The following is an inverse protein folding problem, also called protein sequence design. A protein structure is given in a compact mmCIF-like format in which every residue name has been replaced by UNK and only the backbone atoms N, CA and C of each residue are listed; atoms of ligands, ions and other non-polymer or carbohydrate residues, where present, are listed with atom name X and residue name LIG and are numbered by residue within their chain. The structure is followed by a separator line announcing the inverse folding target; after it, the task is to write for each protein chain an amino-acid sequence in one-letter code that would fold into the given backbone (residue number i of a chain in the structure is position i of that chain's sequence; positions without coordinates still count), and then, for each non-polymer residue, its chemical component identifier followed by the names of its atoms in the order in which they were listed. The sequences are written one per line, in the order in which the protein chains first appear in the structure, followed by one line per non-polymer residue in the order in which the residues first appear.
data_IF_913152653827
#
_entry.id   IF_913152653827
#
_cell.length_a   1.000
_cell.length_b   1.000
_cell.length_c   1.000
_cell.angle_alpha   90.00
_cell.angle_beta   90.00
_cell.angle_gamma   90.00
#
_symmetry.space_group_name_H-M   'P 1'
#
loop_
_entity.id
_entity.type
_entity.pdbx_description
1 polymer ?
#
# COMPACT_ATOMS: atom_id res chain seq x y z
N UNK A 1 35.38 59.87 -77.24
CA UNK A 1 35.10 58.99 -77.73
C UNK A 1 34.90 57.79 -76.62
N UNK A 2 33.68 56.78 -77.00
CA UNK A 2 32.91 55.51 -76.65
C UNK A 2 31.99 56.03 -75.42
N UNK A 3 30.59 56.59 -75.10
CA UNK A 3 29.52 55.85 -75.12
C UNK A 3 29.20 54.84 -74.21
N UNK A 4 28.62 54.62 -72.91
CA UNK A 4 27.10 54.15 -73.28
C UNK A 4 26.58 54.69 -72.06
N UNK A 5 25.61 55.32 -72.11
CA UNK A 5 23.99 55.24 -72.12
C UNK A 5 23.10 54.71 -70.90
N UNK A 6 21.84 55.58 -70.61
CA UNK A 6 21.05 55.88 -69.29
C UNK A 6 20.37 54.68 -69.27
N UNK A 7 19.69 54.89 -67.78
CA UNK A 7 18.05 54.49 -66.99
C UNK A 7 17.80 53.26 -66.99
N UNK A 8 17.37 53.09 -65.94
CA UNK A 8 16.12 52.21 -65.45
C UNK A 8 15.53 51.25 -66.03
N UNK A 9 14.77 50.37 -64.99
CA UNK A 9 14.43 50.72 -63.66
C UNK A 9 13.50 48.71 -63.01
N UNK A 10 13.83 48.63 -61.81
CA UNK A 10 12.91 47.84 -61.46
C UNK A 10 13.26 47.53 -60.06
N UNK A 11 12.07 47.78 -58.87
CA UNK A 11 12.01 47.49 -57.63
C UNK A 11 12.06 46.41 -57.28
N UNK A 12 12.13 46.46 -55.71
CA UNK A 12 11.74 45.64 -54.77
C UNK A 12 12.27 46.36 -53.38
N UNK A 13 10.74 46.83 -52.70
CA UNK A 13 11.64 46.82 -51.14
C UNK A 13 11.83 45.17 -50.48
N UNK A 14 12.54 45.20 -49.63
CA UNK A 14 12.56 44.22 -48.87
C UNK A 14 12.62 44.89 -47.17
N UNK A 15 11.52 44.91 -46.55
CA UNK A 15 11.43 45.40 -44.93
C UNK A 15 12.04 44.53 -44.54
N UNK A 16 12.89 45.14 -43.40
CA UNK A 16 13.66 44.77 -42.10
C UNK A 16 12.33 43.86 -41.10
N UNK A 17 13.10 42.51 -40.64
CA UNK A 17 12.00 41.71 -39.91
C UNK A 17 13.46 41.10 -38.99
N UNK A 18 13.04 42.29 -37.50
CA UNK A 18 14.17 41.24 -36.48
C UNK A 18 13.65 40.35 -35.65
N UNK A 19 14.43 39.06 -35.74
CA UNK A 19 13.79 38.57 -34.89
C UNK A 19 13.44 38.10 -33.26
N UNK A 20 12.24 37.49 -33.23
CA UNK A 20 11.83 37.50 -31.85
C UNK A 20 12.26 36.21 -30.70
N UNK A 21 12.66 35.79 -29.72
CA UNK A 21 13.25 35.26 -28.98
C UNK A 21 12.49 33.89 -28.85
N UNK A 22 12.17 32.87 -29.25
CA UNK A 22 11.33 31.42 -29.17
C UNK A 22 11.62 31.36 -27.67
N UNK A 23 10.35 31.52 -27.12
CA UNK A 23 10.04 30.69 -25.85
C UNK A 23 10.28 29.19 -26.10
N UNK A 24 10.69 28.79 -24.71
CA UNK A 24 10.02 27.03 -25.04
C UNK A 24 8.85 26.78 -24.15
N UNK A 25 8.51 26.30 -25.64
CA UNK A 25 6.78 25.40 -25.03
C UNK A 25 6.94 24.48 -24.15
N UNK A 26 6.58 24.69 -23.16
CA UNK A 26 6.54 23.91 -21.87
C UNK A 26 5.36 22.99 -22.55
N UNK A 27 5.89 21.81 -22.82
CA UNK A 27 4.76 20.10 -23.52
C UNK A 27 4.09 19.76 -21.85
N UNK A 28 3.32 20.56 -21.24
CA UNK A 28 2.43 19.61 -20.44
C UNK A 28 1.35 18.97 -20.81
N UNK A 29 1.40 17.68 -21.60
CA UNK A 29 0.40 17.02 -22.04
C UNK A 29 -0.38 16.55 -20.81
N UNK A 30 -1.19 17.44 -19.70
CA UNK A 30 -2.30 16.50 -18.88
C UNK A 30 -3.24 16.01 -20.11
N UNK A 31 -3.03 14.89 -20.37
CA UNK A 31 -4.21 14.12 -21.13
C UNK A 31 -5.31 14.13 -20.30
N UNK A 32 -6.44 15.00 -20.31
CA UNK A 32 -7.69 14.71 -19.69
C UNK A 32 -7.70 13.13 -20.72
N UNK A 33 -7.90 12.41 -20.33
CA UNK A 33 -8.31 10.99 -20.68
C UNK A 33 -9.72 10.68 -21.84
N UNK A 34 -10.37 11.85 -21.68
CA UNK A 34 -11.86 12.19 -22.52
C UNK A 34 -11.68 11.95 -23.77
N UNK A 35 -10.82 11.13 -24.62
CA UNK A 35 -10.73 10.59 -25.73
C UNK A 35 -10.97 9.30 -25.59
N UNK A 36 -10.67 8.65 -24.40
CA UNK A 36 -10.73 7.38 -24.08
C UNK A 36 -12.19 7.01 -23.99
N UNK A 37 -12.81 6.22 -25.08
CA UNK A 37 -14.27 5.71 -24.72
C UNK A 37 -14.18 4.44 -23.86
N UNK A 38 -15.18 4.36 -22.85
CA UNK A 38 -14.77 3.58 -22.01
C UNK A 38 -14.66 2.11 -22.32
N UNK A 39 -13.66 1.56 -22.86
CA UNK A 39 -13.45 -0.12 -22.98
C UNK A 39 -14.31 -0.79 -22.64
N UNK A 40 -15.10 -2.32 -23.30
CA UNK A 40 -15.97 -2.60 -21.94
C UNK A 40 -14.89 -3.55 -21.42
N UNK A 41 -15.36 -3.15 -19.87
CA UNK A 41 -14.21 -3.96 -19.07
C UNK A 41 -14.29 -5.45 -19.34
N UNK A 42 -13.28 -5.58 -19.84
CA UNK A 42 -13.21 -7.30 -19.68
C UNK A 42 -13.39 -7.95 -18.49
N UNK A 43 -13.79 -9.12 -18.68
CA UNK A 43 -14.03 -9.90 -17.69
C UNK A 43 -13.44 -11.13 -17.65
N UNK A 44 -12.96 -11.72 -16.60
CA UNK A 44 -11.81 -12.74 -16.25
C UNK A 44 -12.44 -13.64 -16.18
N UNK A 45 -11.79 -14.85 -16.94
CA UNK A 45 -12.03 -16.05 -17.78
C UNK A 45 -12.31 -16.91 -15.90
N UNK A 46 -13.25 -17.27 -16.19
CA UNK A 46 -14.10 -18.22 -14.96
C UNK A 46 -13.06 -19.60 -14.47
N UNK A 47 -12.17 -19.97 -13.45
CA UNK A 47 -11.88 -20.98 -13.09
C UNK A 47 -13.18 -22.24 -13.13
N UNK A 48 -13.02 -22.93 -14.33
CA UNK A 48 -14.03 -24.23 -14.01
C UNK A 48 -13.82 -25.59 -14.81
N UNK A 49 -12.52 -25.34 -14.96
CA UNK A 49 -11.34 -26.82 -15.35
C UNK A 49 -10.44 -27.23 -14.69
N UNK A 50 -9.58 -27.92 -15.18
CA UNK A 50 -8.79 -28.46 -13.94
C UNK A 50 -6.94 -27.52 -14.67
N UNK A 51 -7.36 -27.34 -16.05
CA UNK A 51 -6.00 -26.41 -16.18
C UNK A 51 -5.82 -25.03 -15.66
N UNK A 52 -6.97 -24.60 -15.69
CA UNK A 52 -7.32 -23.05 -15.19
C UNK A 52 -7.15 -23.32 -13.35
N UNK A 53 -7.69 -24.59 -13.08
CA UNK A 53 -7.21 -24.74 -11.27
C UNK A 53 -5.87 -24.72 -11.36
N UNK A 54 -5.44 -25.76 -12.30
CA UNK A 54 -3.49 -26.22 -11.85
C UNK A 54 -3.17 -24.63 -12.31
N UNK A 55 -3.36 -23.38 -13.20
CA UNK A 55 -2.59 -22.39 -13.28
C UNK A 55 -2.93 -21.53 -12.10
N UNK A 56 -3.96 -21.57 -11.46
CA UNK A 56 -4.51 -20.52 -10.35
C UNK A 56 -3.65 -21.55 -9.22
N UNK A 57 -3.37 -22.68 -9.34
CA UNK A 57 -2.66 -22.57 -7.76
C UNK A 57 -1.47 -22.83 -8.07
N UNK A 58 -0.51 -22.97 -9.17
CA UNK A 58 0.66 -22.19 -9.36
C UNK A 58 1.07 -20.78 -9.24
N UNK A 59 0.11 -20.42 -9.74
CA UNK A 59 -0.07 -18.22 -9.60
C UNK A 59 0.19 -18.31 -8.19
N UNK A 60 -0.62 -18.89 -7.25
CA UNK A 60 -0.99 -18.68 -6.00
C UNK A 60 0.00 -19.31 -4.94
N UNK A 61 0.74 -20.26 -5.59
CA UNK A 61 1.99 -21.00 -4.88
C UNK A 61 1.31 -22.02 -4.16
N UNK A 62 0.30 -22.75 -4.60
CA UNK A 62 -0.54 -23.76 -3.74
C UNK A 62 0.41 -25.07 -4.75
N UNK A 63 1.15 -24.91 -5.37
CA UNK A 63 1.76 -26.10 -5.89
C UNK A 63 3.31 -25.82 -5.64
N UNK A 64 4.01 -27.21 -5.19
CA UNK A 64 5.30 -27.23 -5.26
C UNK A 64 6.04 -27.53 -6.71
N UNK A 65 7.06 -26.45 -7.29
CA UNK A 65 7.75 -27.31 -7.95
C UNK A 65 8.64 -28.09 -6.96
N UNK A 66 8.42 -28.76 -7.09
CA UNK A 66 9.80 -29.99 -6.97
C UNK A 66 11.10 -30.01 -7.37
N UNK A 67 12.21 -29.30 -6.77
CA UNK A 67 13.44 -29.09 -7.03
C UNK A 67 13.77 -30.51 -8.29
N UNK A 68 14.79 -30.77 -9.09
CA UNK A 68 14.72 -31.76 -9.54
C UNK A 68 15.58 -33.15 -9.00
N UNK A 69 15.79 -32.64 -7.87
CA UNK A 69 16.52 -34.08 -7.15
C UNK A 69 15.73 -34.62 -6.18
N UNK A 70 14.51 -34.92 -5.86
CA UNK A 70 13.89 -35.28 -5.25
C UNK A 70 12.77 -35.83 -5.33
N UNK A 71 12.23 -35.45 -6.83
CA UNK A 71 10.78 -35.97 -7.33
C UNK A 71 10.92 -36.97 -8.47
N UNK A 72 11.62 -37.77 -8.71
CA UNK A 72 11.74 -39.33 -9.17
C UNK A 72 10.84 -40.56 -8.84
N UNK A 73 9.51 -39.87 -9.17
CA UNK A 73 7.94 -40.65 -8.74
C UNK A 73 6.77 -40.26 -8.59
N UNK A 74 6.37 -39.28 -7.95
CA UNK A 74 5.35 -38.68 -7.65
C UNK A 74 4.38 -38.53 -9.10
N UNK A 75 3.28 -39.31 -9.39
CA UNK A 75 2.56 -38.76 -10.43
C UNK A 75 2.18 -37.08 -9.99
N UNK A 76 1.82 -36.78 -11.36
CA UNK A 76 1.25 -35.15 -11.64
C UNK A 76 0.10 -35.04 -10.97
N UNK A 77 -0.74 -36.34 -11.05
CA UNK A 77 -2.21 -36.11 -10.52
C UNK A 77 -2.20 -35.78 -8.77
N UNK A 78 -1.45 -36.60 -7.93
CA UNK A 78 -0.97 -36.76 -6.66
C UNK A 78 -1.20 -35.50 -6.14
N UNK A 79 0.34 -34.36 -6.79
CA UNK A 79 0.78 -33.32 -6.58
C UNK A 79 -0.63 -32.56 -6.44
N UNK A 80 -1.25 -32.29 -7.73
CA UNK A 80 -2.72 -31.66 -7.50
C UNK A 80 -3.70 -31.52 -6.70
N UNK A 81 -4.11 -32.98 -6.20
CA UNK A 81 -5.12 -33.70 -5.17
C UNK A 81 -3.93 -32.89 -3.94
N UNK A 82 -2.85 -32.86 -3.68
CA UNK A 82 -2.48 -32.39 -2.41
C UNK A 82 -2.76 -30.86 -2.56
N UNK A 83 -2.38 -30.24 -3.56
CA UNK A 83 -2.26 -28.33 -3.47
C UNK A 83 -4.04 -28.26 -3.36
N UNK A 84 -4.90 -29.01 -4.06
CA UNK A 84 -5.79 -28.34 -3.50
C UNK A 84 -6.86 -28.84 -1.97
N UNK A 85 -6.13 -29.98 -1.42
CA UNK A 85 -6.67 -29.77 -0.11
C UNK A 85 -6.06 -28.82 0.71
N UNK A 86 -4.75 -28.54 0.14
CA UNK A 86 -4.28 -27.48 1.32
C UNK A 86 -4.80 -26.08 1.19
N UNK A 87 -5.08 -25.41 -0.18
CA UNK A 87 -6.08 -24.87 -0.69
C UNK A 87 -7.79 -24.75 -0.08
N UNK A 88 -7.81 -25.92 0.11
CA UNK A 88 -9.55 -26.06 0.95
C UNK A 88 -9.50 -25.72 2.23
N UNK A 89 -8.04 -26.33 3.00
CA UNK A 89 -8.27 -26.25 4.63
C UNK A 89 -7.70 -24.72 4.57
N UNK A 90 -7.14 -24.18 3.88
CA UNK A 90 -7.12 -22.69 4.10
C UNK A 90 -8.24 -21.68 3.77
N UNK A 91 -9.03 -22.25 3.28
CA UNK A 91 -10.14 -21.46 3.14
C UNK A 91 -11.04 -22.16 3.77
N UNK A 92 -11.48 -22.88 4.79
CA UNK A 92 -12.30 -23.94 5.51
C UNK A 92 -13.31 -24.77 4.68
N UNK A 93 -12.65 -25.08 3.88
CA UNK A 93 -13.23 -25.99 2.64
C UNK A 93 -13.48 -27.57 3.71
N UNK A 94 -14.40 -28.54 3.70
CA UNK A 94 -13.52 -30.09 3.50
C UNK A 94 -12.30 -30.35 2.46
N UNK A 95 -11.17 -30.97 3.16
CA UNK A 95 -10.22 -31.32 2.18
C UNK A 95 -10.41 -32.85 1.37
N UNK A 96 -11.11 -32.73 0.64
CA UNK A 96 -11.60 -33.37 -0.69
C UNK A 96 -9.93 -33.39 -1.54
N UNK A 97 -9.70 -32.82 -1.71
CA UNK A 97 -8.72 -32.61 -2.98
C UNK A 97 -9.47 -32.67 -4.20
N UNK A 98 -10.96 -32.96 -4.70
CA UNK A 98 -11.49 -32.47 -5.82
C UNK A 98 -12.11 -31.09 -6.41
N UNK A 99 -12.01 -30.93 -7.33
CA UNK A 99 -12.33 -29.46 -7.82
C UNK A 99 -13.87 -29.40 -7.93
N UNK A 100 -14.65 -29.52 -6.49
CA UNK A 100 -15.81 -29.54 -6.28
C UNK A 100 -16.44 -28.09 -6.54
N UNK A 101 -17.89 -28.01 -6.51
CA UNK A 101 -18.47 -26.79 -6.60
C UNK A 101 -18.00 -25.76 -5.53
N UNK A 102 -17.92 -26.29 -4.25
CA UNK A 102 -17.28 -24.57 -3.35
C UNK A 102 -15.63 -24.67 -3.24
N UNK A 103 -15.57 -25.79 -3.77
CA UNK A 103 -13.81 -25.47 -4.23
C UNK A 103 -13.66 -24.28 -5.24
N UNK A 104 -14.07 -24.56 -6.66
CA UNK A 104 -14.79 -23.89 -7.65
C UNK A 104 -14.90 -22.53 -7.45
N UNK A 105 -15.78 -22.32 -6.46
CA UNK A 105 -16.29 -21.15 -6.07
C UNK A 105 -15.54 -20.44 -5.40
N UNK A 106 -15.00 -20.82 -4.49
CA UNK A 106 -13.68 -20.44 -3.47
C UNK A 106 -12.33 -19.79 -4.51
N UNK A 107 -12.06 -20.28 -5.61
CA UNK A 107 -11.16 -20.19 -6.09
C UNK A 107 -11.12 -19.05 -7.25
N UNK A 108 -12.87 -18.95 -7.86
CA UNK A 108 -13.24 -17.83 -8.32
C UNK A 108 -13.33 -16.85 -7.63
N UNK A 109 -13.73 -16.62 -6.56
CA UNK A 109 -13.91 -15.40 -5.38
C UNK A 109 -12.63 -14.12 -5.93
N UNK A 110 -12.97 -12.78 -5.74
CA UNK A 110 -11.95 -12.24 -6.22
C UNK A 110 -11.38 -12.03 -4.65
N UNK A 111 -9.53 -11.55 -5.54
CA UNK A 111 -8.85 -12.36 -4.21
C UNK A 111 -7.40 -10.97 -4.63
N UNK A 112 -6.76 -10.69 -3.67
CA UNK A 112 -5.22 -10.31 -4.17
C UNK A 112 -4.65 -11.24 -4.90
N UNK A 113 -3.56 -10.53 -5.93
CA UNK A 113 -2.67 -11.55 -6.48
C UNK A 113 -1.45 -11.54 -6.17
N UNK A 114 -1.32 -11.27 -4.93
CA UNK A 114 0.47 -11.67 -4.13
C UNK A 114 0.03 -13.51 -4.20
N UNK A 115 1.22 -14.07 -4.08
CA UNK A 115 1.21 -15.51 -3.56
C UNK A 115 1.22 -16.02 -2.15
N UNK A 116 0.35 -16.72 -2.02
CA UNK A 116 -0.24 -16.61 -0.63
C UNK A 116 0.68 -17.50 -0.05
N UNK A 117 1.82 -18.53 -0.68
CA UNK A 117 3.27 -19.16 0.04
C UNK A 117 4.07 -19.22 -0.90
N UNK A 118 4.89 -18.39 -0.28
CA UNK A 118 6.48 -18.22 -1.06
C UNK A 118 7.02 -19.34 -2.10
N UNK A 119 6.51 -19.24 -3.06
CA UNK A 119 7.30 -20.16 -3.99
C UNK A 119 9.26 -19.39 -4.42
N UNK A 120 10.05 -20.38 -3.74
CA UNK A 120 11.46 -19.75 -3.86
C UNK A 120 11.36 -19.17 -5.05
N UNK A 121 11.88 -17.84 -5.36
CA UNK A 121 11.79 -16.82 -6.29
C UNK A 121 12.98 -17.93 -7.45
N UNK A 122 12.14 -18.22 -8.78
CA UNK A 122 13.79 -18.87 -9.59
C UNK A 122 14.39 -17.25 -9.89
N UNK A 123 15.71 -17.31 -9.47
CA UNK A 123 16.77 -16.37 -9.70
C UNK A 123 16.82 -16.89 -11.62
N UNK A 124 17.47 -15.71 -11.84
CA UNK A 124 17.65 -15.13 -13.35
C UNK A 124 18.45 -16.58 -14.01
N UNK A 125 17.83 -17.43 -14.19
CA UNK A 125 19.60 -18.28 -15.27
C UNK A 125 20.43 -18.30 -15.39
N UNK A 126 21.50 -18.95 -14.93
CA UNK A 126 22.60 -18.51 -14.91
C UNK A 126 23.47 -19.21 -16.20
N UNK A 127 24.33 -18.02 -17.19
CA UNK A 127 23.87 -18.11 -18.37
C UNK A 127 25.58 -19.38 -18.18
N UNK A 128 25.46 -20.06 -19.03
CA UNK A 128 26.18 -21.17 -19.11
C UNK A 128 27.99 -20.94 -19.05
N UNK A 129 28.93 -21.46 -18.24
CA UNK A 129 30.07 -21.13 -18.13
C UNK A 129 30.86 -21.31 -19.19
N UNK A 130 32.06 -20.31 -19.66
CA UNK A 130 32.71 -20.31 -20.55
C UNK A 130 33.83 -21.24 -20.43
N UNK A 131 34.62 -21.88 -21.10
CA UNK A 131 36.07 -22.86 -21.34
C UNK A 131 36.98 -22.18 -20.72
N UNK A 132 37.59 -22.87 -19.77
CA UNK A 132 39.08 -22.05 -19.34
C UNK A 132 40.06 -22.40 -20.21
N UNK A 133 40.73 -21.06 -20.48
CA UNK A 133 42.05 -21.33 -21.27
C UNK A 133 43.30 -20.30 -20.62
N UNK A 134 44.52 -20.73 -20.67
CA UNK A 134 45.29 -20.74 -19.67
C UNK A 134 45.93 -19.50 -18.92
N UNK A 135 47.21 -19.43 -18.05
CA UNK A 135 47.60 -18.79 -17.87
C UNK A 135 49.06 -18.06 -18.83
N UNK A 136 48.81 -16.73 -18.15
CA UNK A 136 50.18 -15.85 -18.95
C UNK A 136 50.25 -14.55 -18.67
N UNK A 137 51.18 -14.02 -17.82
CA UNK A 137 51.56 -13.08 -17.77
C UNK A 137 51.12 -11.66 -17.09
N UNK A 138 51.03 -11.35 -16.23
CA UNK A 138 50.23 -10.04 -15.17
C UNK A 138 51.39 -8.95 -16.06
N UNK A 139 51.05 -7.52 -16.32
CA UNK A 139 52.11 -6.77 -15.83
C UNK A 139 51.70 -5.62 -14.44
N UNK A 140 52.35 -5.50 -13.32
CA UNK A 140 52.11 -4.60 -12.46
C UNK A 140 51.78 -3.21 -13.06
N UNK A 141 50.33 -2.97 -12.49
CA UNK A 141 49.58 -1.31 -12.18
C UNK A 141 49.41 -0.74 -10.76
N UNK A 142 50.11 0.22 -10.20
CA UNK A 142 50.39 0.69 -9.25
C UNK A 142 48.58 1.58 -8.57
N UNK A 143 48.22 0.45 -7.24
CA UNK A 143 47.09 0.96 -6.61
C UNK A 143 47.53 2.57 -6.08
N UNK A 144 46.13 3.19 -7.16
CA UNK A 144 45.89 4.70 -6.19
C UNK A 144 45.23 4.70 -5.16
N UNK A 145 46.03 4.92 -3.42
CA UNK A 145 45.36 4.68 -2.16
C UNK A 145 44.42 5.80 -1.97
N UNK A 146 43.14 5.65 -2.58
CA UNK A 146 42.17 6.52 -1.85
C UNK A 146 40.91 5.71 -1.76
N UNK A 147 40.75 4.57 -1.99
CA UNK A 147 39.73 3.89 -1.55
C UNK A 147 39.71 2.53 -0.96
N UNK A 148 40.33 2.98 0.68
CA UNK A 148 40.37 2.52 2.23
C UNK A 148 39.57 3.22 3.44
N UNK A 149 39.11 3.77 2.74
CA UNK A 149 38.13 4.53 3.83
C UNK A 149 37.00 4.54 3.80
N UNK A 150 36.20 3.22 2.89
CA UNK A 150 34.35 3.43 3.03
C UNK A 150 34.24 1.58 3.29
N UNK A 151 35.10 1.05 3.85
CA UNK A 151 35.01 -0.76 3.94
C UNK A 151 34.76 -0.50 5.55
N UNK A 152 34.25 -1.67 6.38
CA UNK A 152 34.41 -2.26 7.65
C UNK A 152 35.46 -3.06 7.46
N UNK A 153 36.47 -3.81 8.22
CA UNK A 153 36.55 -4.61 8.53
C UNK A 153 36.07 -6.27 9.03
N UNK A 154 36.57 -7.09 8.12
CA UNK A 154 36.03 -8.42 8.85
C UNK A 154 36.51 -8.91 9.52
N UNK A 155 35.47 -9.08 10.99
CA UNK A 155 35.87 -9.72 11.86
C UNK A 155 35.05 -10.49 12.96
N UNK A 156 34.32 -11.11 13.11
CA UNK A 156 32.94 -11.76 13.84
C UNK A 156 32.48 -12.59 13.95
N UNK A 157 32.90 -13.87 14.10
CA UNK A 157 32.21 -15.00 14.29
C UNK A 157 30.51 -15.41 13.43
N UNK A 158 30.37 -16.47 12.91
CA UNK A 158 28.91 -17.20 12.45
C UNK A 158 28.88 -18.27 13.64
N UNK A 159 27.81 -17.95 14.26
CA UNK A 159 27.42 -19.37 15.08
C UNK A 159 25.61 -19.17 14.52
N UNK A 160 25.03 -20.08 13.86
CA UNK A 160 24.11 -20.70 13.05
C UNK A 160 22.80 -19.76 13.23
N UNK A 161 22.24 -19.34 12.50
CA UNK A 161 20.58 -19.25 12.09
C UNK A 161 20.45 -19.70 11.03
N UNK A 162 19.43 -20.42 10.82
CA UNK A 162 18.39 -20.73 9.96
C UNK A 162 17.88 -19.83 9.07
N UNK A 163 18.13 -20.30 7.76
CA UNK A 163 17.94 -18.84 6.69
C UNK A 163 16.34 -19.02 6.48
N UNK A 164 15.37 -17.68 7.65
CA UNK A 164 13.85 -17.57 7.54
C UNK A 164 14.26 -16.30 6.14
N UNK A 165 14.25 -16.64 5.40
CA UNK A 165 14.11 -15.27 4.12
C UNK A 165 13.35 -14.11 4.61
N UNK A 166 13.95 -13.20 5.21
CA UNK A 166 13.40 -11.90 5.63
C UNK A 166 12.19 -11.65 5.31
N UNK A 167 11.17 -11.36 5.63
CA UNK A 167 10.19 -10.09 5.29
C UNK A 167 10.84 -8.94 5.15
N UNK A 168 11.69 -8.08 3.89
CA UNK A 168 11.99 -6.74 3.84
C UNK A 168 11.05 -5.83 4.96
N UNK A 169 11.42 -5.40 5.93
CA UNK A 169 10.49 -4.47 6.80
C UNK A 169 11.69 -3.64 6.68
N UNK A 170 10.87 -2.20 5.93
CA UNK A 170 11.54 -0.77 6.06
C UNK A 170 12.45 -0.72 7.32
N UNK A 171 13.38 -0.28 7.22
CA UNK A 171 14.33 0.19 8.19
C UNK A 171 14.01 1.70 9.00
N UNK A 172 13.96 2.93 7.96
CA UNK A 172 13.20 3.78 8.15
C UNK A 172 12.28 3.78 8.68
N UNK A 173 11.49 4.95 9.66
CA UNK A 173 10.71 5.42 10.63
C UNK A 173 9.40 6.59 9.77
N UNK A 174 10.18 7.43 8.62
CA UNK A 174 9.49 7.85 7.47
C UNK A 174 9.30 7.67 6.28
N UNK A 175 8.34 7.50 5.32
CA UNK A 175 8.13 6.83 4.35
C UNK A 175 7.37 7.72 3.39
N UNK A 176 7.67 7.87 2.07
CA UNK A 176 7.22 8.39 1.50
C UNK A 176 6.36 7.67 0.64
N UNK A 177 5.20 8.23 -0.02
CA UNK A 177 4.31 7.79 -1.01
C UNK A 177 3.78 8.20 -2.33
N UNK A 178 3.41 8.12 -3.03
CA UNK A 178 2.92 9.08 -4.24
C UNK A 178 1.71 7.93 -5.31
N UNK A 179 0.79 8.59 -5.40
CA UNK A 179 -0.01 8.28 -6.69
C UNK A 179 1.10 8.37 -7.83
N UNK A 180 1.18 7.73 -9.04
CA UNK A 180 1.80 7.85 -10.30
C UNK A 180 0.87 8.71 -11.16
N UNK A 181 1.33 9.77 -11.52
CA UNK A 181 0.51 10.53 -12.36
C UNK A 181 -0.18 10.78 -13.29
N UNK A 182 0.45 9.55 -14.26
CA UNK A 182 -0.52 8.33 -15.00
C UNK A 182 -1.47 7.62 -14.92
N UNK A 183 -1.32 6.89 -13.72
CA UNK A 183 -1.76 5.84 -12.97
C UNK A 183 -3.11 6.30 -12.54
N UNK A 184 -4.17 6.94 -12.82
CA UNK A 184 -5.09 7.04 -11.69
C UNK A 184 -6.64 6.18 -12.45
N UNK A 185 -7.35 5.80 -11.82
CA UNK A 185 -8.62 5.17 -11.99
C UNK A 185 -8.79 6.39 -12.90
N UNK A 186 -9.76 5.71 -13.99
CA UNK A 186 -10.68 6.24 -14.81
C UNK A 186 -12.17 6.23 -13.62
N UNK A 187 -12.28 5.54 -12.87
CA UNK A 187 -13.72 5.09 -12.61
C UNK A 187 -13.92 6.42 -10.90
N UNK A 188 -12.91 6.71 -10.80
CA UNK A 188 -12.78 7.65 -9.54
C UNK A 188 -12.20 9.08 -9.66
N UNK A 189 -12.70 10.20 -9.06
CA UNK A 189 -11.85 11.06 -9.10
C UNK A 189 -10.27 11.54 -8.30
N UNK A 190 -9.15 11.92 -9.10
CA UNK A 190 -8.03 11.61 -8.41
C UNK A 190 -7.69 12.24 -7.16
N UNK A 191 -9.21 12.94 -6.39
CA UNK A 191 -8.61 14.08 -5.26
C UNK A 191 -9.52 12.69 -4.33
N UNK A 192 -10.03 12.01 -4.91
CA UNK A 192 -10.93 10.78 -3.93
C UNK A 192 -10.66 9.88 -3.95
N UNK A 193 -9.17 9.05 -4.85
CA UNK A 193 -8.42 8.23 -4.51
C UNK A 193 -7.24 8.53 -3.91
N UNK A 194 -6.69 9.76 -3.64
CA UNK A 194 -5.58 10.15 -2.51
C UNK A 194 -5.85 10.43 -1.32
N UNK A 195 -7.05 11.07 -1.25
CA UNK A 195 -8.52 10.76 0.06
C UNK A 195 -8.40 9.32 0.47
N UNK A 196 -8.75 8.50 -0.25
CA UNK A 196 -8.96 6.77 0.04
C UNK A 196 -7.18 6.94 0.56
N UNK A 197 -6.26 6.76 -0.19
CA UNK A 197 -4.54 6.57 -0.20
C UNK A 197 -4.11 6.71 1.24
N UNK A 198 -4.59 8.43 1.67
CA UNK A 198 -4.53 8.89 2.83
C UNK A 198 -4.69 8.16 4.14
N UNK A 199 -6.30 7.78 3.76
CA UNK A 199 -6.57 7.52 5.04
C UNK A 199 -6.05 5.15 4.97
N UNK A 200 -6.52 4.85 3.63
CA UNK A 200 -5.27 3.52 4.27
C UNK A 200 -3.98 3.55 5.13
N UNK A 201 -2.70 4.59 4.85
CA UNK A 201 -1.61 4.81 5.19
C UNK A 201 -1.73 5.07 6.66
N UNK A 202 -3.22 6.02 6.83
CA UNK A 202 -3.02 6.49 8.79
C UNK A 202 -3.78 5.28 9.27
N UNK A 203 -4.37 4.30 8.76
CA UNK A 203 -4.79 3.39 9.72
C UNK A 203 -3.85 2.27 9.78
N UNK A 204 -2.48 2.22 8.91
CA UNK A 204 -1.18 1.37 9.56
C UNK A 204 -0.32 2.40 10.35
N UNK A 205 -0.49 3.87 10.18
CA UNK A 205 0.60 4.67 11.01
C UNK A 205 -0.04 5.06 12.79
N UNK A 206 -1.32 4.64 12.60
CA UNK A 206 -2.17 4.40 14.11
C UNK A 206 -1.59 3.26 14.90
N UNK A 207 -1.32 2.28 14.40
CA UNK A 207 -1.01 1.19 14.90
C UNK A 207 0.67 1.03 15.21
N UNK A 208 1.38 1.61 14.45
CA UNK A 208 3.12 1.26 14.32
C UNK A 208 3.60 2.83 14.29
N UNK A 209 4.94 2.95 14.44
CA UNK A 209 5.54 4.51 14.84
C UNK A 209 5.92 4.78 13.30
N UNK A 210 5.55 4.35 12.44
CA UNK A 210 5.77 4.48 10.83
C UNK A 210 4.94 5.65 10.56
N UNK A 211 5.32 6.57 9.80
CA UNK A 211 4.85 8.10 9.72
C UNK A 211 4.86 7.97 8.21
N UNK A 212 3.56 8.40 7.70
CA UNK A 212 3.58 8.37 6.14
C UNK A 212 3.21 9.46 5.33
N UNK A 213 4.28 10.25 4.47
CA UNK A 213 3.87 11.33 4.03
C UNK A 213 4.05 11.34 2.27
N UNK A 214 2.89 12.39 2.05
CA UNK A 214 2.88 12.07 0.48
C UNK A 214 3.73 13.22 -0.17
N UNK A 215 4.48 12.47 -1.36
CA UNK A 215 5.31 12.85 -1.55
C UNK A 215 5.37 13.39 -3.20
N UNK A 216 4.94 14.84 -3.92
CA UNK A 216 4.84 15.14 -4.56
C UNK A 216 5.68 15.50 -5.76
N UNK A 217 6.67 16.32 -5.12
CA UNK A 217 7.88 16.77 -5.78
C UNK A 217 9.29 16.40 -6.12
N UNK A 218 9.35 14.77 -5.68
CA UNK A 218 11.04 14.01 -5.32
C UNK A 218 10.53 13.61 -6.77
N UNK A 219 11.84 13.20 -7.41
CA UNK A 219 11.82 12.56 -8.38
C UNK A 219 11.38 10.88 -8.03
N UNK A 220 10.62 10.30 -8.93
CA UNK A 220 9.37 9.23 -8.34
C UNK A 220 10.48 7.98 -8.06
N UNK A 221 12.09 7.65 -8.53
CA UNK A 221 12.98 6.59 -8.01
C UNK A 221 13.11 6.84 -6.44
N UNK A 222 12.90 8.14 -5.78
CA UNK A 222 13.41 8.62 -4.57
C UNK A 222 12.14 7.93 -3.79
N UNK A 223 10.64 7.83 -4.51
CA UNK A 223 9.70 7.22 -3.04
C UNK A 223 9.79 6.24 -2.66
N UNK A 224 9.24 5.56 -1.95
CA UNK A 224 9.36 4.43 -0.78
C UNK A 224 8.33 3.45 -1.49
N UNK A 225 6.77 4.35 -1.69
CA UNK A 225 5.50 3.29 -2.15
C UNK A 225 4.92 4.23 -3.03
N UNK A 226 5.19 3.55 -4.28
CA UNK A 226 4.09 4.08 -5.78
C UNK A 226 3.05 3.24 -5.52
N UNK A 227 2.10 3.86 -6.15
CA UNK A 227 0.60 3.51 -6.27
C UNK A 227 0.08 3.70 -7.60
N UNK A 228 -0.51 2.96 -8.77
CA UNK A 228 -1.09 3.12 -9.41
C UNK A 228 -2.13 2.36 -10.06
N UNK A 229 -2.72 2.68 -10.73
CA UNK A 229 -4.12 1.52 -11.45
C UNK A 229 -3.86 1.49 -12.66
N UNK A 230 -4.14 -0.03 -13.27
CA UNK A 230 -3.49 -0.19 -14.93
C UNK A 230 -4.81 -1.12 -15.11
N UNK A 231 -4.73 -1.53 -16.66
CA UNK A 231 -5.27 -2.60 -17.47
C UNK A 231 -4.55 -3.73 -17.85
N UNK A 232 -4.71 -4.85 -18.00
CA UNK A 232 -4.45 -6.05 -18.44
C UNK A 232 -2.73 -5.98 -18.12
N UNK A 233 -1.51 -5.79 -19.25
CA UNK A 233 -0.21 -5.00 -18.87
C UNK A 233 -0.27 -3.22 -18.79
N UNK A 234 0.25 -3.07 -17.81
CA UNK A 234 0.53 -2.10 -16.95
C UNK A 234 1.90 -1.60 -16.44
N UNK A 235 2.67 -0.40 -16.72
CA UNK A 235 3.44 0.14 -15.67
C UNK A 235 4.88 -0.66 -15.35
N UNK A 236 4.95 -1.25 -16.97
CA UNK A 236 5.91 -1.83 -17.07
C UNK A 236 6.10 -2.93 -15.65
N UNK A 237 4.97 -3.50 -15.31
CA UNK A 237 5.08 -5.14 -14.55
C UNK A 237 4.87 -5.89 -15.63
N UNK A 238 5.61 -7.00 -15.09
CA UNK A 238 5.74 -8.12 -15.97
C UNK A 238 4.67 -8.80 -15.87
N UNK A 239 3.67 -8.92 -14.87
CA UNK A 239 2.32 -9.53 -14.33
C UNK A 239 1.39 -8.65 -14.88
N UNK A 240 0.38 -9.56 -15.33
CA UNK A 240 -0.88 -9.20 -16.44
C UNK A 240 -1.97 -9.11 -15.70
N UNK A 241 -3.01 -7.72 -15.49
CA UNK A 241 -4.05 -8.26 -14.94
C UNK A 241 -5.13 -9.53 -16.17
N UNK A 242 -6.08 -9.90 -15.11
CA UNK A 242 -7.03 -10.90 -15.60
C UNK A 242 -8.13 -10.15 -16.31
N UNK A 243 -8.31 -8.72 -15.77
CA UNK A 243 -9.37 -7.83 -15.91
C UNK A 243 -10.53 -8.39 -14.56
N UNK A 244 -11.51 -7.60 -14.59
CA UNK A 244 -12.66 -7.78 -13.34
C UNK A 244 -12.99 -9.01 -13.22
N UNK A 245 -13.19 -9.39 -11.63
CA UNK A 245 -13.85 -10.56 -10.67
C UNK A 245 -12.65 -11.10 -10.49
N UNK A 246 -11.77 -11.41 -10.25
CA UNK A 246 -10.47 -12.06 -10.22
C UNK A 246 -9.70 -11.43 -9.33
N UNK A 247 -8.35 -10.73 -9.88
CA UNK A 247 -7.22 -10.23 -9.10
C UNK A 247 -7.52 -8.71 -8.90
N UNK A 248 -7.74 -8.43 -8.14
CA UNK A 248 -8.49 -7.15 -7.63
C UNK A 248 -6.94 -6.17 -7.82
N UNK A 249 -5.85 -6.64 -7.13
CA UNK A 249 -4.85 -5.25 -6.78
C UNK A 249 -3.33 -6.94 -6.86
N UNK A 250 -2.29 -6.35 -6.87
CA UNK A 250 -1.16 -6.70 -5.87
C UNK A 250 0.08 -5.67 -5.85
N UNK A 251 0.94 -5.90 -4.35
CA UNK A 251 1.88 -5.37 -4.40
C UNK A 251 2.82 -6.09 -4.92
N UNK A 252 3.72 -5.72 -5.54
CA UNK A 252 5.17 -5.99 -6.19
C UNK A 252 6.05 -5.02 -5.81
N UNK A 253 7.64 -5.95 -6.17
CA UNK A 253 8.76 -5.75 -5.84
C UNK A 253 9.27 -4.12 -5.24
N UNK A 254 9.84 -3.92 -4.06
CA UNK A 254 10.56 -2.65 -4.11
C UNK A 254 9.73 -1.55 -3.28
N UNK A 255 8.28 -1.89 -3.24
CA UNK A 255 7.07 -0.57 -2.81
C UNK A 255 6.14 -0.65 -3.74
N UNK A 256 6.27 -1.34 -4.90
CA UNK A 256 5.02 -0.34 -5.77
C UNK A 256 3.77 -1.69 -5.82
N UNK A 257 2.56 -0.79 -5.38
CA UNK A 257 1.09 -1.41 -5.28
C UNK A 257 0.62 -1.03 -7.10
N UNK A 258 0.21 -2.02 -7.09
CA UNK A 258 -0.84 -2.01 -8.82
C UNK A 258 -2.49 -2.18 -8.53
N UNK A 259 -3.45 -1.47 -8.72
CA UNK A 259 -4.28 -1.71 -8.83
C UNK A 259 -5.26 -2.23 -10.02
N UNK A 260 -5.97 -3.29 -10.49
CA UNK A 260 -6.72 -3.52 -11.75
C UNK A 260 -8.00 -2.79 -12.01
N UNK A 261 -7.82 -1.93 -12.69
CA UNK A 261 -8.78 -0.91 -13.00
C UNK A 261 -9.82 -1.00 -13.82
N UNK A 262 -10.16 -2.34 -14.56
CA UNK A 262 -10.96 -2.82 -14.79
C UNK A 262 -11.83 -3.47 -13.97
N UNK A 263 -11.41 -3.67 -12.09
CA UNK A 263 -12.34 -3.71 -11.19
C UNK A 263 -13.16 -2.37 -10.89
N UNK A 264 -14.22 -2.75 -10.43
CA UNK A 264 -15.29 -1.78 -9.98
C UNK A 264 -15.03 -1.12 -9.06
N UNK A 265 -14.11 -0.32 -8.15
CA UNK A 265 -13.57 0.22 -7.31
C UNK A 265 -14.59 1.19 -6.62
N UNK A 266 -14.87 1.49 -5.43
CA UNK A 266 -15.79 2.04 -4.91
C UNK A 266 -15.35 3.29 -3.94
N UNK A 267 -16.45 4.19 -4.05
CA UNK A 267 -15.57 5.47 -3.24
C UNK A 267 -16.32 5.11 -1.46
N UNK A 268 -16.17 5.81 -0.27
CA UNK A 268 -16.09 5.56 0.81
C UNK A 268 -17.81 4.92 0.99
N UNK A 269 -18.38 5.95 0.38
CA UNK A 269 -19.79 6.37 0.93
C UNK A 269 -20.44 4.86 0.05
N UNK A 270 -20.33 4.24 -0.97
CA UNK A 270 -20.90 3.03 -1.30
C UNK A 270 -20.09 1.68 -0.33
N UNK A 271 -22.07 1.16 -0.08
CA UNK A 271 -21.84 -0.70 0.13
C UNK A 271 -21.64 -1.83 -1.18
N UNK A 272 -21.64 -1.09 -1.88
CA UNK A 272 -21.75 -1.88 -3.22
C UNK A 272 -20.57 -2.10 -4.25
N UNK A 273 -19.80 -2.85 -4.14
CA UNK A 273 -18.70 -3.03 -4.98
C UNK A 273 -17.33 -3.80 -3.90
N UNK A 274 -16.12 -3.64 -4.74
CA UNK A 274 -14.75 -3.63 -4.37
C UNK A 274 -14.36 -2.26 -3.60
N UNK A 275 -14.41 -2.54 -2.15
CA UNK A 275 -13.61 -1.13 -1.83
C UNK A 275 -12.11 -0.71 -1.88
N UNK A 276 -12.13 0.31 -2.59
CA UNK A 276 -10.72 0.48 -2.79
C UNK A 276 -10.19 1.22 -1.61
N UNK A 277 -10.35 1.55 -0.33
CA UNK A 277 -9.69 1.52 1.28
C UNK A 277 -9.48 0.17 1.84
N UNK A 278 -10.20 -0.98 1.28
CA UNK A 278 -9.89 -2.25 2.05
C UNK A 278 -8.74 -3.00 1.45
N UNK A 279 -8.95 -2.34 -0.29
CA UNK A 279 -7.83 -3.13 -0.94
C UNK A 279 -6.50 -2.48 -0.84
N UNK A 280 -6.55 -0.99 -0.97
CA UNK A 280 -5.38 -0.37 -0.53
C UNK A 280 -4.98 -0.57 0.90
N UNK A 281 -5.79 -0.55 2.15
CA UNK A 281 -4.71 -1.34 3.45
C UNK A 281 -4.18 -2.45 3.44
N UNK A 282 -4.64 -4.00 2.43
CA UNK A 282 -4.50 -4.97 2.15
C UNK A 282 -2.85 -4.77 1.83
N UNK A 283 -3.30 -4.39 0.29
CA UNK A 283 -2.04 -4.27 -0.47
C UNK A 283 -0.73 -3.32 0.19
N UNK A 284 -1.06 -2.04 0.99
CA UNK A 284 -0.05 -1.28 2.29
C UNK A 284 0.69 -2.18 3.01
N UNK A 285 -0.28 -3.39 3.61
CA UNK A 285 0.76 -4.13 4.16
C UNK A 285 1.10 -5.29 3.89
N UNK A 286 0.96 -5.42 3.04
CA UNK A 286 2.41 -6.24 1.75
C UNK A 286 3.00 -5.83 1.88
N UNK A 287 3.04 -4.46 1.54
CA UNK A 287 4.19 -3.61 1.45
C UNK A 287 5.02 -3.10 2.77
N UNK A 288 4.32 -3.02 4.00
CA UNK A 288 4.93 -3.59 4.81
C UNK A 288 5.41 -4.54 5.87
N UNK A 289 5.30 -5.77 4.36
CA UNK A 289 6.46 -7.00 4.99
C UNK A 289 5.15 -7.92 5.42
N UNK A 290 3.80 -7.99 5.52
CA UNK A 290 2.88 -8.81 6.08
C UNK A 290 2.73 -9.75 5.41
N UNK A 291 2.38 -11.26 5.63
CA UNK A 291 1.73 -12.19 4.28
C UNK A 291 0.37 -12.22 4.69
N UNK A 292 -0.37 -13.33 3.97
CA UNK A 292 -1.65 -13.29 4.09
C UNK A 292 -1.77 -14.12 4.97
N UNK A 293 -2.84 -14.34 5.67
CA UNK A 293 -3.67 -14.85 6.88
C UNK A 293 -4.94 -15.18 6.47
N UNK A 294 -5.31 -16.67 6.46
CA UNK A 294 -6.46 -16.59 6.23
C UNK A 294 -7.66 -17.18 7.79
N UNK A 295 -7.34 -15.54 8.11
CA UNK A 295 -8.67 -15.49 9.70
C UNK A 295 -9.49 -14.62 8.73
N UNK A 296 -10.85 -15.15 9.41
CA UNK A 296 -12.03 -14.40 9.45
C UNK A 296 -11.70 -13.02 10.19
N UNK A 297 -12.24 -11.99 9.57
CA UNK A 297 -11.94 -10.54 10.26
C UNK A 297 -10.79 -9.91 9.69
N UNK A 298 -9.53 -10.53 9.39
CA UNK A 298 -8.09 -9.99 8.88
C UNK A 298 -7.98 -9.40 7.82
N UNK A 299 -7.72 -7.92 8.01
CA UNK A 299 -7.64 -7.06 6.30
C UNK A 299 -6.66 -7.82 5.83
N UNK A 300 -5.64 -8.80 5.54
CA UNK A 300 -4.84 -9.45 5.25
C UNK A 300 -5.59 -10.71 4.56
N UNK A 301 -6.46 -11.11 4.86
CA UNK A 301 -7.40 -12.33 3.91
C UNK A 301 -7.15 -11.90 2.48
N UNK A 302 -6.92 -12.96 1.78
CA UNK A 302 -6.31 -13.04 0.12
C UNK A 302 -7.79 -12.26 -0.68
N UNK A 303 -8.68 -13.49 0.05
CA UNK A 303 -10.39 -13.48 -0.69
C UNK A 303 -10.93 -12.26 -0.27
N UNK A 304 -11.49 -11.13 -1.45
CA UNK A 304 -12.05 -9.96 -0.39
C UNK A 304 -13.35 -10.80 0.05
N UNK A 305 -13.79 -10.60 1.03
CA UNK A 305 -14.95 -10.62 1.85
C UNK A 305 -15.79 -9.57 1.78
N UNK A 306 -17.36 -9.16 1.20
CA UNK A 306 -17.29 -8.22 1.68
C UNK A 306 -18.28 -7.96 3.37
N UNK A 307 -17.97 -7.22 3.93
CA UNK A 307 -18.08 -6.21 4.88
C UNK A 307 -18.67 -5.18 5.08
N UNK A 308 -19.07 -4.65 6.43
CA UNK A 308 -19.53 -3.50 6.40
C UNK A 308 -18.92 -2.24 5.92
N UNK A 309 -19.67 -1.03 5.59
CA UNK A 309 -19.06 0.33 4.95
C UNK A 309 -17.04 0.54 6.09
N UNK A 310 -17.67 0.70 7.47
CA UNK A 310 -16.51 0.58 8.20
C UNK A 310 -16.25 -0.66 8.77
N UNK A 311 -14.99 -0.84 8.82
CA UNK A 311 -14.01 -1.94 9.21
C UNK A 311 -12.78 -1.49 9.71
N UNK A 312 -12.30 -2.25 10.56
CA UNK A 312 -11.03 -1.97 11.05
C UNK A 312 -10.03 -2.96 11.35
N UNK A 313 -8.52 -2.74 11.78
CA UNK A 313 -7.47 -3.84 11.88
C UNK A 313 -7.34 -4.79 12.95
N UNK A 314 -7.88 -6.00 12.27
CA UNK A 314 -8.27 -6.95 13.41
C UNK A 314 -6.90 -7.17 14.17
N UNK A 315 -7.09 -7.38 15.83
CA UNK A 315 -5.98 -7.34 16.21
C UNK A 315 -5.41 -8.32 15.99
N UNK A 316 -5.12 -9.57 15.15
CA UNK A 316 -3.88 -10.15 14.96
C UNK A 316 -2.64 -9.15 13.55
N UNK A 317 -4.04 -8.67 12.95
CA UNK A 317 -3.39 -7.93 12.11
C UNK A 317 -2.23 -7.21 11.91
N UNK A 318 -2.97 -6.32 13.77
CA UNK A 318 -2.32 -4.94 14.29
C UNK A 318 -1.31 -5.92 15.27
N UNK A 319 -1.22 -7.01 15.66
CA UNK A 319 -0.14 -7.81 16.40
C UNK A 319 0.95 -8.30 15.50
N UNK A 320 0.57 -8.67 14.34
CA UNK A 320 1.55 -8.78 13.18
C UNK A 320 2.55 -7.87 12.89
N UNK A 321 1.82 -6.54 12.54
CA UNK A 321 2.73 -5.75 11.90
C UNK A 321 3.45 -4.72 13.37
N UNK A 322 3.25 -5.23 14.50
CA UNK A 322 4.12 -4.09 15.62
C UNK A 322 5.14 -5.45 15.92
N UNK A 323 5.07 -6.70 15.65
CA UNK A 323 6.20 -7.31 15.73
C UNK A 323 7.52 -6.80 14.71
N UNK A 324 6.93 -6.30 13.73
CA UNK A 324 7.98 -5.77 12.41
C UNK A 324 8.36 -4.55 12.60
N UNK A 325 7.82 -3.49 13.63
CA UNK A 325 8.44 -1.95 13.32
C UNK A 325 8.12 -1.57 14.95
N UNK A 326 7.43 -2.40 16.11
CA UNK A 326 7.10 -1.94 17.10
C UNK A 326 6.09 -1.31 17.36
N UNK A 327 5.38 -1.09 19.01
CA UNK A 327 3.88 0.26 19.19
C UNK A 327 4.27 1.31 18.81
N UNK A 328 3.49 1.91 19.37
CA UNK A 328 3.34 3.63 18.98
C UNK A 328 4.06 3.94 20.71
N UNK A 329 5.19 4.54 21.11
CA UNK A 329 5.98 4.90 22.16
C UNK A 329 5.36 6.27 22.47
N UNK A 330 5.21 6.98 23.88
CA UNK A 330 5.40 8.08 24.38
C UNK A 330 4.24 8.31 25.24
N UNK A 331 4.69 8.90 26.42
CA UNK A 331 3.67 9.62 27.66
C UNK A 331 2.55 10.41 26.86
N UNK A 332 0.96 10.38 27.14
CA UNK A 332 0.39 11.60 27.21
C UNK A 332 0.38 12.57 27.84
N UNK A 333 0.45 13.69 27.28
CA UNK A 333 0.38 14.42 28.48
C UNK A 333 -0.48 14.55 29.64
N UNK A 334 -2.07 14.09 29.35
CA UNK A 334 -2.92 14.16 30.28
C UNK A 334 -4.29 12.96 29.42
N UNK A 335 -4.46 12.09 30.94
CA UNK A 335 -5.71 11.09 30.20
C UNK A 335 -6.54 11.55 31.21
N UNK A 336 -8.11 11.69 30.84
CA UNK A 336 -8.87 11.40 32.07
C UNK A 336 -10.27 11.07 31.22
N UNK A 337 -11.45 10.72 32.15
CA UNK A 337 -12.52 10.46 31.84
C UNK A 337 -13.57 11.74 31.85
N UNK A 338 -14.14 11.92 31.05
CA UNK A 338 -14.89 12.71 31.20
C UNK A 338 -16.71 12.27 31.32
N UNK A 339 -17.06 12.31 32.57
CA UNK A 339 -18.40 11.92 32.48
C UNK A 339 -19.50 13.41 32.15
N UNK A 340 -20.95 12.45 31.67
CA UNK A 340 -21.63 13.79 30.87
C UNK A 340 -23.25 12.25 31.16
N UNK A 341 -24.46 13.60 31.57
CA UNK A 341 -25.47 11.92 31.76
C UNK A 341 -26.03 12.52 30.43
N UNK A 342 -26.83 11.81 29.98
CA UNK A 342 -27.23 11.51 28.30
C UNK A 342 -28.65 11.03 28.56
N UNK A 343 -29.85 11.62 28.29
CA UNK A 343 -31.07 11.54 28.24
C UNK A 343 -31.05 9.92 26.67
N UNK A 344 -31.73 9.21 27.32
CA UNK A 344 -32.44 8.48 25.57
C UNK A 344 -33.37 8.96 25.63
N UNK A 345 -33.65 7.92 24.27
CA UNK A 345 -35.01 8.13 23.45
C UNK A 345 -36.59 7.83 24.44
N UNK A 346 -36.20 7.38 25.58
CA UNK A 346 -37.18 7.08 26.26
C UNK A 346 -37.60 8.15 28.00
N UNK A 347 -36.48 9.29 27.71
CA UNK A 347 -36.39 9.88 28.88
C UNK A 347 -35.32 9.59 30.09
N UNK A 348 -34.81 8.42 30.36
CA UNK A 348 -33.87 8.02 31.26
C UNK A 348 -32.81 8.37 31.10
N UNK A 349 -32.22 9.09 32.23
CA UNK A 349 -31.05 9.72 32.16
C UNK A 349 -30.01 8.45 32.85
N UNK A 350 -29.00 8.20 31.51
CA UNK A 350 -27.77 7.34 31.63
C UNK A 350 -26.60 8.29 32.22
N UNK A 351 -25.98 7.88 33.02
CA UNK A 351 -24.30 8.11 32.99
C UNK A 351 -23.37 7.45 31.99
N UNK A 352 -22.97 8.29 31.45
CA UNK A 352 -21.94 7.61 30.20
C UNK A 352 -20.48 8.29 30.60
N UNK A 353 -19.50 7.90 30.16
CA UNK A 353 -18.08 8.43 30.38
C UNK A 353 -17.05 7.81 29.28
N UNK A 354 -16.53 8.90 28.44
CA UNK A 354 -15.41 8.47 27.47
C UNK A 354 -13.90 8.95 27.81
N UNK A 355 -13.47 8.29 27.63
CA UNK A 355 -12.44 8.63 28.06
C UNK A 355 -11.11 9.30 26.98
N UNK A 356 -10.36 10.61 27.17
CA UNK A 356 -9.20 11.36 26.38
C UNK A 356 -8.60 11.26 27.05
N UNK A 357 -7.27 11.04 25.47
CA UNK A 357 -6.15 11.33 25.86
C UNK A 357 -5.58 12.36 25.11
N UNK A 358 -4.70 13.33 25.75
CA UNK A 358 -4.39 14.15 24.69
C UNK A 358 -2.41 14.47 24.90
N UNK A 359 -2.27 14.59 23.69
CA UNK A 359 -0.61 14.69 23.26
C UNK A 359 -0.07 16.17 22.66
N UNK A 360 0.41 17.08 22.97
CA UNK A 360 0.95 17.97 22.69
C UNK A 360 -0.24 18.68 22.11
N UNK A 361 -0.80 19.14 21.06
CA UNK A 361 -1.63 19.64 20.27
C UNK A 361 -2.77 18.76 19.92
N UNK A 362 -2.74 17.64 20.25
CA UNK A 362 -3.39 16.62 19.55
C UNK A 362 -4.50 15.92 20.80
N UNK A 363 -5.37 15.54 20.84
CA UNK A 363 -6.30 14.68 21.29
C UNK A 363 -7.17 12.88 20.87
N UNK A 364 -7.21 12.19 21.31
CA UNK A 364 -7.77 11.17 21.11
C UNK A 364 -9.09 10.75 22.13
N UNK A 365 -10.32 10.24 21.84
CA UNK A 365 -11.49 10.07 22.00
C UNK A 365 -11.57 8.60 22.07
N UNK A 366 -11.63 7.99 23.51
CA UNK A 366 -11.62 6.68 23.62
C UNK A 366 -13.15 6.33 24.10
N UNK A 367 -13.91 5.56 23.16
CA UNK A 367 -15.45 5.58 23.44
C UNK A 367 -15.58 4.22 24.29
N UNK A 368 -15.36 4.53 25.51
CA UNK A 368 -15.00 2.94 26.69
C UNK A 368 -16.24 1.98 26.58
N UNK A 369 -17.76 2.58 25.75
CA UNK A 369 -18.67 1.47 25.88
C UNK A 369 -18.10 0.34 24.67
N UNK A 370 -17.80 1.37 23.64
CA UNK A 370 -17.35 0.72 22.64
C UNK A 370 -16.00 -0.16 22.29
N UNK A 371 -15.31 0.17 23.80
CA UNK A 371 -13.88 -0.23 23.41
C UNK A 371 -12.92 0.08 22.57
N UNK A 372 -13.17 1.14 22.10
CA UNK A 372 -12.34 1.61 20.89
C UNK A 372 -12.07 3.12 20.62
N UNK A 373 -11.07 3.40 20.03
CA UNK A 373 -10.83 4.93 19.46
C UNK A 373 -11.96 5.61 18.89
N UNK A 374 -11.88 7.08 18.75
CA UNK A 374 -13.11 7.17 18.05
C UNK A 374 -12.61 7.23 16.43
N UNK A 375 -13.12 6.84 15.31
CA UNK A 375 -12.44 7.18 14.06
C UNK A 375 -12.25 8.34 13.64
N UNK A 376 -11.35 8.58 12.86
CA UNK A 376 -10.48 9.44 12.57
C UNK A 376 -9.41 10.21 13.65
N UNK A 377 -9.28 10.17 14.58
CA UNK A 377 -8.51 10.48 15.66
C UNK A 377 -7.04 9.95 15.48
N UNK A 378 -6.12 10.79 15.95
CA UNK A 378 -6.22 12.06 16.89
C UNK A 378 -7.03 13.28 15.58
N UNK A 379 -7.26 14.31 16.66
CA UNK A 379 -7.92 15.39 16.12
C UNK A 379 -6.55 16.61 16.42
N UNK A 380 -7.27 17.45 15.76
CA UNK A 380 -6.17 19.05 17.01
C UNK A 380 -7.06 19.19 18.19
N UNK A 381 -6.99 19.73 19.34
CA UNK A 381 -7.64 20.31 20.25
C UNK A 381 -8.59 21.20 19.68
N UNK A 382 -7.65 22.47 19.02
CA UNK A 382 -8.86 23.52 18.56
C UNK A 382 -9.83 22.98 18.14
N UNK A 383 -9.78 21.58 17.43
CA UNK A 383 -10.80 21.30 16.51
C UNK A 383 -12.64 20.76 17.48
N UNK A 384 -12.05 20.38 18.39
CA UNK A 384 -13.34 19.72 19.45
C UNK A 384 -13.15 20.68 20.69
N UNK A 385 -12.65 21.75 21.32
CA UNK A 385 -12.40 21.94 22.32
C UNK A 385 -12.32 23.87 22.04
N UNK A 386 -12.74 24.42 22.15
CA UNK A 386 -12.63 26.34 22.71
C UNK A 386 -12.23 26.77 24.06
N UNK A 387 -11.46 27.01 24.04
CA UNK A 387 -11.26 27.84 25.22
C UNK A 387 -10.50 27.35 26.34
N UNK A 388 -9.58 26.32 25.87
CA UNK A 388 -8.82 25.65 26.52
C UNK A 388 -7.26 25.49 26.36
N UNK A 389 -6.51 25.41 26.76
CA UNK A 389 -4.74 25.62 26.57
C UNK A 389 -4.99 24.45 24.95
N UNK A 390 -4.25 25.07 24.08
CA UNK A 390 -4.24 24.46 22.64
C UNK A 390 -3.33 23.29 22.37
N UNK A 391 -2.36 23.09 23.28
CA UNK A 391 -1.35 22.31 23.71
C UNK A 391 -0.86 22.06 25.22
N UNK A 392 -0.37 21.01 25.07
CA UNK A 392 0.74 20.29 26.78
C UNK A 392 -0.19 20.74 28.05
N UNK A 393 -1.64 20.40 28.21
CA UNK A 393 -2.31 20.09 28.96
C UNK A 393 -1.72 19.52 30.44
N UNK A 394 -1.61 20.68 31.09
CA UNK A 394 -0.69 19.60 32.22
C UNK A 394 -1.73 19.03 33.79
N UNK A 395 -3.33 19.10 34.12
CA UNK A 395 -3.89 18.21 34.71
C UNK A 395 -5.59 19.25 34.19
N UNK A 396 -6.76 18.77 34.49
CA UNK A 396 -7.64 18.31 34.08
C UNK A 396 -8.60 17.76 35.42
N UNK A 397 -9.55 18.67 35.77
CA UNK A 397 -10.52 18.54 37.22
C UNK A 397 -11.63 18.57 36.62
N UNK A 398 -12.71 17.36 36.85
CA UNK A 398 -13.89 17.16 36.76
C UNK A 398 -14.78 17.28 37.76
N UNK A 399 -15.58 18.50 38.18
CA UNK A 399 -16.43 19.00 39.46
C UNK A 399 -17.92 18.15 39.27
N UNK A 400 -18.25 17.04 39.09
CA UNK A 400 -19.13 16.81 39.05
C UNK A 400 -20.08 16.10 40.22
N UNK A 401 -21.22 17.16 40.73
CA UNK A 401 -21.96 16.93 41.63
C UNK A 401 -23.38 16.87 41.22
N UNK A 402 -24.27 17.22 42.38
CA UNK A 402 -25.99 17.40 42.14
C UNK A 402 -26.41 18.30 41.33
N UNK A 403 -25.22 19.57 41.59
CA UNK A 403 -25.63 20.79 41.38
C UNK A 403 -24.49 22.05 40.61
N UNK A 404 -23.66 21.02 39.82
CA UNK A 404 -22.47 21.73 39.47
C UNK A 404 -21.83 20.39 38.37
N UNK A 405 -21.38 20.93 36.87
CA UNK A 405 -20.70 19.81 36.11
C UNK A 405 -20.00 21.12 35.21
N UNK A 406 -18.88 21.03 36.14
CA UNK A 406 -17.64 21.93 35.21
C UNK A 406 -16.13 21.08 35.30
N UNK A 407 -15.70 22.00 34.47
CA UNK A 407 -14.50 21.09 33.59
C UNK A 407 -13.51 21.99 33.69
N UNK A 408 -12.61 22.13 34.44
CA UNK A 408 -11.00 22.91 34.22
C UNK A 408 -9.69 21.84 33.71
N UNK A 409 -9.25 22.85 33.22
CA UNK A 409 -8.10 22.35 31.94
C UNK A 409 -6.71 23.58 33.20
N UNK A 410 -5.92 22.98 33.30
CA UNK A 410 -4.54 23.87 33.99
C UNK A 410 -3.48 23.64 33.10
N UNK A 411 -2.99 24.62 32.49
CA UNK A 411 -1.49 24.58 31.84
C UNK A 411 -0.63 26.12 32.56
N UNK A 412 0.53 24.95 32.76
CA UNK A 412 1.59 26.18 33.21
C UNK A 412 1.56 26.17 35.04
N UNK A 413 1.95 27.08 35.86
CA UNK A 413 2.45 27.73 36.94
C UNK A 413 1.54 28.44 37.03
N UNK A 414 0.02 28.24 37.60
CA UNK A 414 -0.85 29.17 37.94
C UNK A 414 0.02 29.80 39.58
N UNK A 415 0.60 31.05 39.31
CA UNK A 415 0.78 31.40 40.23
C UNK A 415 -0.52 32.62 40.58
#
# INVERSE_FOLDING_TARGET
MLAVSDLRLTMLLCWLVTPQPAQPERLFHSRDRSDLEPSPLSRAKPIADLHAAQNFLLKYGWSEVSSPKESAGVPVGFTLAQAVRRFQKANRLPASGKLDSPTLAAMNKPRCGVPDTRLPLQDALPTPPALPTPLGLQPRARQKRFLQMLLPKPGGKQEGRSDTGASRVFSKKTLTWRLVGDAYSSQLSGDEQRYIFRLAFRMWSEVTPLDFREDLTAPGTMVDIKLGFGRGRHLGCPRVFDGSGQEFAHAWHLGEIHFDDDEHFTPLSSDTGISLLKVAVHEIGHVLGLPHTYRVGSIMQPNYIPQEPAFELDWSDRKAIQRLYGSCEGSFDIVFDWIRKERNQYGEVRVRFNTYFFRNSWYWLYENRNNRTRYGDPLQILTGWRGIPMQRIDAFVHVWSWGRDERYFFKGICI
#
